data_IF_124801399069
#
_entry.id   IF_124801399069
#
_cell.length_a   1.000
_cell.length_b   1.000
_cell.length_c   1.000
_cell.angle_alpha   90.00
_cell.angle_beta   90.00
_cell.angle_gamma   90.00
#
_symmetry.space_group_name_H-M   'P 1'
#
loop_
_entity.id
_entity.type
_entity.pdbx_description
1 polymer ?
#
# COMPACT_ATOMS: atom_id res chain seq x y z
N UNK A 1 8.40 -38.05 4.37
CA UNK A 1 7.31 -37.12 4.94
C UNK A 1 7.29 -35.58 5.79
N UNK A 2 6.52 -34.96 5.54
CA UNK A 2 6.30 -33.71 5.63
C UNK A 2 7.53 -32.48 5.36
N UNK A 3 6.98 -31.83 4.69
CA UNK A 3 7.70 -30.43 3.85
C UNK A 3 6.98 -29.39 4.69
N UNK A 4 7.87 -28.53 5.61
CA UNK A 4 7.25 -26.92 6.19
C UNK A 4 8.50 -26.76 5.81
N UNK A 5 8.19 -25.31 4.90
CA UNK A 5 7.78 -24.51 4.65
C UNK A 5 7.75 -22.79 4.93
N UNK A 6 9.19 -22.37 5.63
CA UNK A 6 9.53 -20.94 5.62
C UNK A 6 10.15 -20.30 4.38
N UNK A 7 9.85 -20.20 3.59
CA UNK A 7 9.66 -19.19 2.24
C UNK A 7 9.21 -17.76 2.99
N UNK A 8 10.44 -17.61 4.22
CA UNK A 8 9.59 -16.40 4.29
C UNK A 8 10.14 -15.17 3.47
N UNK A 9 9.01 -15.33 2.20
CA UNK A 9 8.74 -13.93 1.69
C UNK A 9 8.82 -12.44 2.45
N UNK A 10 10.21 -11.90 2.44
CA UNK A 10 11.01 -10.65 2.39
C UNK A 10 10.14 -9.65 1.72
N UNK A 11 9.21 -9.58 1.67
CA UNK A 11 8.61 -8.44 0.66
C UNK A 11 9.23 -7.56 0.97
N UNK A 12 9.95 -6.69 0.02
CA UNK A 12 10.15 -5.29 0.05
C UNK A 12 9.67 -4.41 0.38
N UNK A 13 9.67 -3.68 1.63
CA UNK A 13 8.24 -2.75 1.48
C UNK A 13 9.14 -1.47 1.94
N UNK A 14 8.80 -0.68 0.62
CA UNK A 14 9.09 0.19 0.36
C UNK A 14 8.17 1.78 0.44
N UNK A 15 9.10 2.76 1.73
CA UNK A 15 7.90 3.23 2.18
C UNK A 15 8.20 4.61 1.08
N UNK A 16 7.36 4.84 0.87
CA UNK A 16 6.59 6.53 -0.38
C UNK A 16 6.27 7.24 0.70
N UNK A 17 6.25 8.36 0.28
CA UNK A 17 5.98 9.63 0.59
C UNK A 17 6.67 10.27 1.70
N UNK A 18 7.90 10.28 1.61
CA UNK A 18 9.02 11.05 2.65
C UNK A 18 9.25 12.76 2.44
N UNK A 19 8.73 12.90 1.22
CA UNK A 19 8.85 14.39 1.00
C UNK A 19 6.99 14.98 1.40
N UNK A 20 6.04 14.48 1.82
CA UNK A 20 4.56 15.00 2.10
C UNK A 20 5.06 15.08 3.40
N UNK A 21 5.77 14.81 4.46
CA UNK A 21 5.72 15.32 6.29
C UNK A 21 5.56 16.98 6.14
N UNK A 22 5.74 17.73 5.69
CA UNK A 22 5.67 19.05 5.73
C UNK A 22 4.63 19.63 4.69
N UNK A 23 3.54 18.23 3.96
CA UNK A 23 2.18 18.76 3.90
C UNK A 23 1.00 17.93 4.36
N UNK A 24 1.35 17.56 6.17
CA UNK A 24 0.09 17.02 6.82
C UNK A 24 -0.66 17.68 6.82
N UNK A 25 -0.94 18.51 6.96
CA UNK A 25 -2.35 19.76 6.77
C UNK A 25 -3.74 19.43 6.31
N UNK A 26 -3.44 18.52 4.46
CA UNK A 26 -4.29 18.62 3.32
C UNK A 26 -4.85 17.13 3.24
N UNK A 27 -3.81 16.26 3.33
CA UNK A 27 -4.08 14.95 3.47
C UNK A 27 -4.74 14.11 4.49
N UNK A 28 -6.17 13.50 4.39
CA UNK A 28 -6.64 13.12 5.67
C UNK A 28 -6.35 11.51 5.41
N UNK A 29 -5.83 10.81 4.43
CA UNK A 29 -5.69 9.41 4.06
C UNK A 29 -4.10 9.29 2.76
N UNK A 30 -3.32 8.79 3.89
CA UNK A 30 -1.99 8.60 2.62
C UNK A 30 -1.46 7.24 2.80
N UNK A 31 -0.91 6.88 2.13
CA UNK A 31 -0.22 5.10 1.90
C UNK A 31 1.16 5.74 2.16
N UNK A 32 1.78 4.76 3.38
CA UNK A 32 3.14 4.57 4.23
C UNK A 32 3.62 3.74 3.36
N UNK A 33 3.21 2.57 2.80
CA UNK A 33 3.89 1.67 2.69
C UNK A 33 3.55 0.46 1.75
N UNK A 34 4.00 0.65 0.36
CA UNK A 34 3.92 -0.39 -0.29
C UNK A 34 4.40 -1.92 -0.84
N UNK A 35 3.49 -2.79 -0.72
CA UNK A 35 4.31 -4.03 -0.59
C UNK A 35 3.68 -4.77 -2.46
N UNK A 36 4.22 -5.86 -2.87
CA UNK A 36 3.56 -6.40 -3.54
C UNK A 36 2.12 -6.85 -3.84
N UNK A 37 1.99 -7.28 -2.66
CA UNK A 37 0.51 -7.67 -2.58
C UNK A 37 -0.41 -6.52 -1.92
N UNK A 38 -0.12 -5.64 -1.64
CA UNK A 38 -0.73 -4.43 -0.25
C UNK A 38 -0.21 -3.40 -0.59
N UNK A 39 -1.26 -2.49 0.63
CA UNK A 39 -0.21 -1.15 1.10
C UNK A 39 -0.92 -0.91 2.36
N UNK A 40 0.39 -0.20 2.79
CA UNK A 40 -0.61 0.47 4.37
C UNK A 40 -1.62 1.61 4.50
N UNK A 41 -2.33 2.40 4.29
CA UNK A 41 -3.09 3.49 4.43
C UNK A 41 -2.85 3.91 5.54
N UNK A 42 -2.55 5.16 5.69
CA UNK A 42 -2.53 6.14 7.06
C UNK A 42 -4.21 6.82 7.25
N UNK A 43 -5.06 6.69 8.29
CA UNK A 43 -6.33 6.96 7.97
C UNK A 43 -6.71 7.74 9.36
N UNK A 44 -7.30 8.60 9.90
CA UNK A 44 -7.79 8.82 10.81
C UNK A 44 -9.41 7.98 10.95
N UNK A 45 -10.06 8.17 9.53
CA UNK A 45 -11.21 6.92 9.74
C UNK A 45 -10.93 5.93 9.13
N UNK A 46 -11.34 4.79 9.99
CA UNK A 46 -10.63 3.36 10.18
C UNK A 46 -12.04 2.40 9.50
N UNK A 47 -11.71 2.28 7.81
CA UNK A 47 -12.72 1.27 8.07
C UNK A 47 -12.95 -0.31 8.06
N UNK A 48 -14.26 -0.68 8.61
CA UNK A 48 -14.02 -2.37 9.08
C UNK A 48 -12.89 -2.98 8.05
N UNK A 49 -12.71 -4.43 8.95
CA UNK A 49 -11.86 -5.57 8.03
C UNK A 49 -12.89 -6.26 6.87
N UNK A 50 -12.17 -6.29 5.79
CA UNK A 50 -13.60 -7.00 4.69
C UNK A 50 -14.10 -5.78 3.80
N UNK A 51 -13.99 -4.50 4.11
CA UNK A 51 -14.63 -3.47 3.64
C UNK A 51 -13.59 -3.21 2.33
N UNK A 52 -14.30 -3.18 1.19
CA UNK A 52 -13.95 -3.03 -0.02
C UNK A 52 -13.60 -1.67 -0.17
N UNK A 53 -12.67 -1.15 -0.84
CA UNK A 53 -11.90 0.32 -1.06
C UNK A 53 -11.41 0.25 -2.61
N UNK A 54 -11.44 1.61 -3.37
CA UNK A 54 -10.65 2.12 -4.32
C UNK A 54 -9.80 2.64 -4.03
N UNK A 55 -8.52 2.28 -4.34
CA UNK A 55 -7.44 2.50 -4.41
C UNK A 55 -6.82 3.61 -5.42
N UNK A 56 -6.55 5.09 -5.25
CA UNK A 56 -5.74 6.12 -6.02
C UNK A 56 -4.67 6.39 -5.33
N UNK A 57 -3.62 5.98 -5.49
CA UNK A 57 -2.80 7.32 -5.00
C UNK A 57 -1.66 7.09 -6.17
N UNK A 58 -0.78 8.76 -6.00
CA UNK A 58 0.26 9.26 -7.08
C UNK A 58 1.49 9.02 -5.98
N UNK A 59 2.60 7.98 -6.42
CA UNK A 59 4.07 7.70 -6.41
C UNK A 59 4.79 9.24 -6.71
N UNK A 60 5.31 9.51 -6.15
CA UNK A 60 6.70 10.71 -6.46
C UNK A 60 7.62 10.33 -6.39
N UNK A 61 8.61 9.36 -7.22
CA UNK A 61 10.26 8.94 -6.56
C UNK A 61 11.12 9.72 -7.89
N UNK A 62 11.51 9.20 -8.83
CA UNK A 62 11.96 9.49 -10.16
C UNK A 62 11.03 10.38 -11.14
N UNK A 63 9.89 9.90 -11.27
CA UNK A 63 9.04 10.38 -12.27
C UNK A 63 7.08 10.27 -11.18
N UNK A 64 6.39 11.00 -11.73
CA UNK A 64 5.01 11.16 -11.38
C UNK A 64 4.17 9.89 -11.29
N UNK A 65 3.75 9.16 -11.05
CA UNK A 65 3.24 7.64 -12.02
C UNK A 65 2.06 7.65 -10.52
N UNK A 66 0.93 7.35 -11.04
CA UNK A 66 -0.60 7.37 -10.68
C UNK A 66 -1.10 6.12 -10.40
N UNK A 67 -0.86 5.07 -9.30
CA UNK A 67 -1.45 3.69 -9.14
C UNK A 67 -3.41 3.80 -9.05
N UNK A 68 -3.98 2.53 -9.76
CA UNK A 68 -5.28 2.80 -9.00
C UNK A 68 -5.22 1.45 -9.56
N UNK A 69 -6.40 0.74 -8.24
CA UNK A 69 -7.06 -0.23 -8.35
C UNK A 69 -8.21 -0.29 -7.19
N UNK A 70 -8.17 -1.63 -6.62
CA UNK A 70 -9.11 -1.91 -5.63
C UNK A 70 -8.55 -3.13 -4.86
N UNK A 71 -8.76 -2.72 -3.73
CA UNK A 71 -8.19 -3.72 -2.42
C UNK A 71 -9.65 -3.67 -1.43
N UNK A 72 -9.06 -4.85 -0.26
CA UNK A 72 -9.75 -4.88 1.09
C UNK A 72 -8.98 -4.76 2.02
N UNK A 73 -9.66 -4.19 3.26
CA UNK A 73 -8.88 -3.55 4.60
C UNK A 73 -8.62 -5.24 5.44
N UNK A 74 -7.73 -5.54 5.47
CA UNK A 74 -7.17 -7.18 6.15
C UNK A 74 -6.94 -6.85 7.66
N UNK A 75 -6.72 -5.62 8.25
CA UNK A 75 -6.33 -5.39 9.36
C UNK A 75 -6.38 -3.43 9.45
N UNK A 76 -6.51 -3.65 11.18
CA UNK A 76 -6.69 -2.12 11.43
C UNK A 76 -5.15 -2.06 12.49
N UNK A 77 -4.83 -0.69 12.59
CA UNK A 77 -3.70 -0.47 13.12
C UNK A 77 -4.19 0.98 14.24
N UNK A 78 -3.80 1.46 15.17
CA UNK A 78 -4.64 1.95 16.09
C UNK A 78 -3.35 2.97 16.26
N UNK A 79 -1.90 2.39 15.90
CA UNK A 79 -0.63 3.08 16.43
C UNK A 79 0.58 2.97 15.13
N UNK A 80 0.96 3.81 14.59
CA UNK A 80 -0.02 4.92 13.41
C UNK A 80 -1.43 4.08 13.22
N UNK A 81 -2.28 5.33 13.28
CA UNK A 81 -3.48 4.81 12.98
C UNK A 81 -4.27 5.02 11.27
N UNK A 82 -4.30 3.71 11.15
CA UNK A 82 -4.46 3.56 9.67
C UNK A 82 -5.04 1.67 9.27
N UNK A 83 -4.89 1.45 8.16
CA UNK A 83 -5.88 -0.16 7.94
C UNK A 83 -4.48 -0.30 6.57
N UNK A 84 -4.36 -1.74 6.83
CA UNK A 84 -3.80 -2.59 5.84
C UNK A 84 -4.69 -3.13 5.00
N UNK A 85 -4.55 -2.64 3.74
CA UNK A 85 -5.34 -3.23 2.36
C UNK A 85 -4.72 -3.94 1.50
N UNK A 86 -5.23 -5.17 1.14
CA UNK A 86 -4.97 -6.28 0.01
C UNK A 86 -5.19 -5.87 -1.06
N UNK A 87 -4.14 -5.40 -2.26
CA UNK A 87 -5.15 -5.56 -3.20
C UNK A 87 -5.60 -6.68 -4.15
N UNK A 88 -6.85 -6.58 -4.39
CA UNK A 88 -7.64 -7.42 -5.10
C UNK A 88 -7.80 -7.29 -6.25
N UNK A 89 -7.67 -6.08 -6.75
CA UNK A 89 -7.41 -5.65 -8.76
C UNK A 89 -6.25 -4.45 -8.91
N UNK A 90 -5.52 -4.44 -9.61
CA UNK A 90 -4.66 -3.58 -10.15
C UNK A 90 -5.07 -3.36 -11.71
N UNK A 91 -4.49 -2.55 -12.14
CA UNK A 91 -5.09 -2.06 -13.65
C UNK A 91 -3.12 -2.85 -13.59
N UNK A 92 -3.04 -3.18 -15.03
CA UNK A 92 -2.21 -3.87 -15.58
C UNK A 92 -0.75 -2.96 -15.71
N UNK A 93 -0.92 -1.42 -16.10
CA UNK A 93 -0.28 -0.20 -15.79
C UNK A 93 0.58 -0.18 -14.31
N UNK A 94 -0.55 -0.20 -13.40
CA UNK A 94 0.13 -0.17 -11.82
C UNK A 94 0.39 -1.32 -11.61
N UNK A 95 0.07 -2.78 -12.18
CA UNK A 95 1.19 -3.88 -11.57
C UNK A 95 2.64 -3.58 -12.15
N UNK A 96 2.69 -3.14 -13.21
CA UNK A 96 3.76 -3.23 -13.47
C UNK A 96 4.89 -1.87 -13.67
N UNK A 97 4.55 -1.31 -12.92
CA UNK A 97 4.60 0.15 -11.93
C UNK A 97 5.36 -0.36 -10.75
N UNK A 98 4.06 -0.62 -9.73
CA UNK A 98 4.65 -1.58 -8.70
C UNK A 98 5.72 -2.67 -8.67
N UNK A 99 5.59 -3.06 -9.69
CA UNK A 99 6.78 -4.43 -10.12
C UNK A 99 8.13 -3.93 -10.31
N UNK A 100 7.95 -2.60 -10.92
CA UNK A 100 9.49 -1.90 -11.12
C UNK A 100 9.58 -1.15 -10.05
N UNK A 101 8.78 -0.49 -9.44
CA UNK A 101 9.49 -0.10 -8.24
C UNK A 101 9.84 -0.74 -7.37
N UNK A 102 8.82 -1.48 -7.01
CA UNK A 102 9.67 -2.67 -5.56
C UNK A 102 11.41 -3.54 -6.04
N UNK A 103 11.65 -3.84 -7.52
CA UNK A 103 12.61 -4.46 -7.95
C UNK A 103 13.82 -3.69 -7.79
N UNK A 104 14.13 -2.56 -7.23
CA UNK A 104 15.17 -1.17 -7.43
C UNK A 104 15.95 -2.02 -5.95
#
# INVERSE_FOLDING_TARGET
MADQGDDQRTDRRLTINKEFESFDAFVHEYVTNVSRSGVFIRSKDRLPVGTKVTLTFTVIMDDVATIEGSGEVVRIQDDPPGMGVVFTELTDYSEGLLARLLTK
#
